data_IF_660706555269
#
_entry.id   IF_660706555269
#
_cell.length_a   1.000
_cell.length_b   1.000
_cell.length_c   1.000
_cell.angle_alpha   90.00
_cell.angle_beta   90.00
_cell.angle_gamma   90.00
#
_symmetry.space_group_name_H-M   'P 1'
#
loop_
_entity.id
_entity.type
_entity.pdbx_description
1 polymer ?
#
# COMPACT_ATOMS: atom_id res chain seq x y z
N UNK A 1 -47.37 -57.45 14.31
CA UNK A 1 -46.93 -57.08 15.90
C UNK A 1 -45.06 -57.88 15.61
N UNK A 2 -44.23 -57.47 14.98
CA UNK A 2 -42.82 -58.33 15.40
C UNK A 2 -41.91 -56.59 15.34
N UNK A 3 -41.02 -56.53 16.25
CA UNK A 3 -40.35 -54.88 16.03
C UNK A 3 -38.72 -55.02 15.56
N UNK A 4 -37.74 -54.35 15.13
CA UNK A 4 -36.48 -54.46 15.14
C UNK A 4 -35.76 -53.95 13.96
N UNK A 5 -35.66 -52.42 13.47
CA UNK A 5 -34.47 -51.62 13.49
C UNK A 5 -33.07 -52.26 13.27
N UNK A 6 -32.55 -52.05 12.52
CA UNK A 6 -31.20 -51.19 12.03
C UNK A 6 -30.85 -50.71 10.82
N UNK A 7 -31.00 -49.21 11.12
CA UNK A 7 -30.58 -48.05 10.19
C UNK A 7 -28.99 -47.47 10.96
N UNK A 8 -28.15 -47.95 10.53
CA UNK A 8 -26.55 -47.75 10.32
C UNK A 8 -26.67 -46.74 9.64
N UNK A 9 -26.08 -45.71 10.04
CA UNK A 9 -25.72 -44.45 10.25
C UNK A 9 -24.42 -44.42 9.51
N UNK A 10 -24.08 -44.03 8.27
CA UNK A 10 -22.77 -43.66 7.90
C UNK A 10 -22.71 -42.30 7.52
N UNK A 11 -22.43 -41.23 8.58
CA UNK A 11 -21.93 -39.74 8.62
C UNK A 11 -20.42 -40.03 7.47
N UNK A 12 -20.42 -39.77 6.10
CA UNK A 12 -19.00 -39.63 5.79
C UNK A 12 -19.18 -37.76 5.24
N UNK A 13 -17.99 -37.68 5.44
CA UNK A 13 -17.83 -35.94 5.25
C UNK A 13 -17.60 -35.20 3.81
N UNK A 14 -18.33 -34.98 3.34
CA UNK A 14 -17.74 -34.09 1.90
C UNK A 14 -16.42 -33.24 2.25
N UNK A 15 -15.19 -33.73 1.70
CA UNK A 15 -14.07 -33.05 1.60
C UNK A 15 -14.14 -31.77 1.26
N UNK A 16 -14.05 -30.36 1.51
CA UNK A 16 -14.12 -29.38 0.95
C UNK A 16 -12.95 -28.67 0.40
N UNK A 17 -12.44 -29.18 -0.68
CA UNK A 17 -11.50 -28.85 -1.76
C UNK A 17 -10.97 -27.86 -1.54
N UNK A 18 -10.27 -26.90 -0.50
CA UNK A 18 -9.40 -25.80 -0.32
C UNK A 18 -9.32 -25.15 -1.90
N UNK A 19 -9.84 -23.84 -2.20
CA UNK A 19 -9.99 -22.60 -3.35
C UNK A 19 -8.80 -21.79 -2.76
N UNK A 20 -7.47 -22.07 -2.47
CA UNK A 20 -6.75 -21.44 -2.33
C UNK A 20 -5.81 -20.16 -3.16
N UNK A 21 -6.37 -19.48 -3.31
CA UNK A 21 -5.76 -18.02 -3.64
C UNK A 21 -4.75 -18.39 -5.56
N UNK A 22 -5.64 -18.18 -6.23
CA UNK A 22 -4.89 -17.58 -7.59
C UNK A 22 -5.28 -15.71 -7.08
N UNK A 23 -4.20 -15.21 -6.39
CA UNK A 23 -3.71 -14.00 -6.41
C UNK A 23 -2.75 -13.24 -6.62
N UNK A 24 -3.51 -12.98 -7.96
CA UNK A 24 -2.59 -12.19 -9.20
C UNK A 24 -1.87 -11.05 -8.19
N UNK A 25 -0.54 -10.91 -8.73
CA UNK A 25 0.41 -10.12 -8.62
C UNK A 25 0.14 -8.58 -9.03
N UNK A 26 -1.01 -8.25 -9.38
CA UNK A 26 -1.59 -6.96 -10.21
C UNK A 26 -0.91 -6.17 -9.30
N UNK A 27 0.60 -5.36 -9.51
CA UNK A 27 0.99 -4.34 -9.51
C UNK A 27 -0.16 -3.30 -9.94
N UNK A 28 -1.66 -3.49 -9.66
CA UNK A 28 -2.09 -2.22 -10.10
C UNK A 28 -1.28 -0.45 -9.76
N UNK A 29 -1.46 -0.45 -11.29
CA UNK A 29 -0.77 0.92 -10.85
C UNK A 29 -2.29 2.08 -10.12
N UNK A 30 -2.86 1.62 -9.60
CA UNK A 30 -3.88 2.61 -8.98
C UNK A 30 -2.75 3.50 -8.35
N UNK A 31 -2.90 4.76 -8.30
CA UNK A 31 -1.94 5.26 -7.35
C UNK A 31 -2.36 5.79 -6.29
N UNK A 32 -1.50 5.40 -4.78
CA UNK A 32 -1.67 5.18 -3.85
C UNK A 32 -2.42 6.16 -3.25
N UNK A 33 -2.40 7.38 -3.67
CA UNK A 33 -3.03 8.71 -3.05
C UNK A 33 -3.68 8.92 -3.99
N UNK A 34 -5.32 9.54 -3.55
CA UNK A 34 -6.12 9.91 -4.26
C UNK A 34 -5.71 11.37 -5.01
N UNK A 35 -6.57 11.97 -5.57
CA UNK A 35 -6.18 13.22 -6.43
C UNK A 35 -6.71 14.09 -5.42
N UNK A 36 -6.15 15.35 -5.67
CA UNK A 36 -6.14 16.62 -4.89
C UNK A 36 -4.95 16.66 -3.35
N UNK A 37 -3.98 15.94 -3.83
CA UNK A 37 -3.08 16.33 -2.84
C UNK A 37 -2.14 17.43 -2.52
N UNK A 38 -1.73 17.81 -1.31
CA UNK A 38 -1.20 18.99 -0.62
C UNK A 38 0.01 18.87 -0.23
N UNK A 39 0.57 17.60 0.11
CA UNK A 39 1.45 17.07 0.23
C UNK A 39 2.02 16.14 0.66
N UNK A 40 3.00 15.37 0.24
CA UNK A 40 3.40 13.70 0.81
C UNK A 40 4.82 13.64 1.34
N UNK A 41 4.71 12.41 2.48
CA UNK A 41 5.62 12.29 3.67
C UNK A 41 6.14 10.23 3.38
N UNK A 42 7.00 10.14 3.65
CA UNK A 42 7.21 8.53 3.59
C UNK A 42 8.08 8.73 5.16
N UNK A 43 7.61 7.72 6.14
CA UNK A 43 7.51 7.22 7.60
C UNK A 43 8.44 6.25 7.66
N UNK A 44 9.36 5.89 8.41
CA UNK A 44 9.86 4.83 8.68
C UNK A 44 9.68 4.76 10.39
N UNK A 45 10.09 3.39 10.47
CA UNK A 45 9.93 2.77 12.02
C UNK A 45 8.23 3.05 12.46
N UNK A 46 8.65 2.47 13.64
CA UNK A 46 7.85 3.42 14.69
C UNK A 46 8.28 4.64 16.08
N UNK A 47 8.84 5.21 15.78
CA UNK A 47 9.29 6.43 16.53
C UNK A 47 8.08 7.63 16.96
N UNK A 48 8.58 8.18 17.94
CA UNK A 48 7.83 9.12 18.74
C UNK A 48 8.96 10.25 19.25
N UNK A 49 9.10 11.61 18.65
CA UNK A 49 7.96 12.24 17.06
C UNK A 49 8.80 10.97 15.98
N UNK A 50 7.88 10.79 14.78
CA UNK A 50 7.71 10.15 13.57
C UNK A 50 9.11 10.44 13.03
N UNK A 51 9.39 9.61 12.38
CA UNK A 51 11.03 9.68 11.27
C UNK A 51 10.80 10.02 10.06
N UNK A 52 10.32 11.42 9.65
CA UNK A 52 10.03 11.47 8.28
C UNK A 52 11.62 11.45 7.40
N UNK A 53 11.21 10.77 6.10
CA UNK A 53 12.88 11.00 4.94
C UNK A 53 12.38 11.73 3.90
N UNK A 54 13.11 12.67 3.85
CA UNK A 54 13.44 13.79 3.14
C UNK A 54 13.12 12.62 1.37
N UNK A 55 12.86 13.47 0.43
CA UNK A 55 13.15 12.65 -0.79
C UNK A 55 14.38 12.55 -1.49
N UNK A 56 14.99 11.96 -1.76
CA UNK A 56 16.61 11.98 -2.67
C UNK A 56 16.50 12.04 -3.77
N UNK A 57 15.09 12.42 -4.78
CA UNK A 57 15.19 12.48 -5.90
C UNK A 57 13.78 14.04 -5.89
N UNK A 58 14.15 15.09 -6.44
CA UNK A 58 13.00 16.10 -6.27
C UNK A 58 13.46 17.01 -7.61
N UNK A 59 12.20 17.00 -8.54
CA UNK A 59 12.51 17.67 -9.98
C UNK A 59 11.48 18.34 -9.64
N UNK A 60 11.41 19.65 -10.36
CA UNK A 60 10.15 20.36 -10.62
C UNK A 60 10.38 21.45 -12.25
N UNK A 61 9.61 21.82 -13.01
CA UNK A 61 9.65 22.84 -14.04
C UNK A 61 10.64 24.11 -13.36
N UNK A 62 11.56 24.66 -14.20
CA UNK A 62 11.66 26.32 -13.83
C UNK A 62 10.93 26.93 -13.14
N UNK A 63 11.39 27.48 -11.66
CA UNK A 63 10.23 28.38 -10.55
C UNK A 63 9.09 27.93 -10.37
N UNK A 64 9.00 26.10 -10.91
CA UNK A 64 7.93 25.82 -10.09
C UNK A 64 7.56 25.59 -8.37
N UNK A 65 6.79 25.52 -8.44
CA UNK A 65 6.06 24.72 -7.21
C UNK A 65 5.43 23.05 -6.60
N UNK A 66 5.59 22.71 -5.70
CA UNK A 66 5.31 21.41 -5.32
C UNK A 66 3.25 22.13 -5.13
N UNK A 67 2.26 21.51 -5.53
CA UNK A 67 2.64 19.81 -6.59
C UNK A 67 2.49 20.16 -8.36
N UNK A 68 2.00 21.80 -8.32
CA UNK A 68 1.51 21.76 -9.80
C UNK A 68 2.73 21.74 -10.50
N UNK A 69 4.11 22.02 -10.14
CA UNK A 69 5.21 21.84 -11.40
C UNK A 69 5.87 20.78 -11.18
N UNK A 70 5.52 19.95 -10.04
CA UNK A 70 6.45 18.54 -9.85
C UNK A 70 6.29 18.03 -10.96
N UNK A 71 8.05 17.71 -11.87
CA UNK A 71 8.15 16.43 -12.73
C UNK A 71 8.09 15.62 -12.04
N UNK A 72 8.91 15.10 -10.77
CA UNK A 72 9.59 13.64 -10.06
C UNK A 72 9.30 14.16 -8.80
N UNK A 73 9.70 13.19 -7.69
CA UNK A 73 9.57 13.45 -6.14
C UNK A 73 9.71 11.56 -5.78
N UNK A 74 11.12 11.55 -5.22
CA UNK A 74 11.09 9.79 -5.10
C UNK A 74 12.03 10.09 -4.06
N UNK A 75 11.60 8.63 -3.60
CA UNK A 75 12.73 7.74 -2.42
C UNK A 75 13.39 6.67 -2.71
N UNK A 76 14.67 6.35 -3.30
CA UNK A 76 14.78 4.76 -3.82
C UNK A 76 16.00 4.24 -2.56
N UNK A 77 16.10 2.93 -2.37
CA UNK A 77 16.65 2.43 -1.69
C UNK A 77 16.03 1.77 0.18
N UNK A 78 14.85 2.09 0.36
CA UNK A 78 14.18 2.21 0.93
C UNK A 78 13.98 0.86 2.12
N UNK A 79 14.49 -0.14 1.55
CA UNK A 79 14.87 -1.74 2.24
C UNK A 79 15.96 -1.50 3.20
N UNK A 80 17.19 -0.20 3.09
CA UNK A 80 18.17 0.02 4.35
C UNK A 80 17.39 0.77 5.38
N UNK A 81 16.03 1.52 5.09
CA UNK A 81 15.24 2.10 5.84
C UNK A 81 14.49 1.36 7.20
N UNK A 82 13.88 2.11 8.01
CA UNK A 82 13.46 1.16 9.30
C UNK A 82 11.87 1.26 9.28
N UNK A 83 11.85 -0.54 8.92
CA UNK A 83 10.30 -0.95 8.74
C UNK A 83 10.01 -0.52 10.49
N UNK A 84 8.15 -0.74 10.59
CA UNK A 84 7.59 -0.62 8.44
C UNK A 84 7.59 0.89 8.46
N UNK A 85 7.54 0.67 6.82
CA UNK A 85 7.52 1.94 6.08
C UNK A 85 5.67 2.18 5.85
N UNK A 86 5.36 3.85 5.98
CA UNK A 86 4.22 4.61 5.82
C UNK A 86 4.15 5.55 5.31
N UNK A 87 3.49 6.06 4.28
CA UNK A 87 3.66 6.31 3.57
C UNK A 87 1.80 7.85 4.10
N UNK A 88 2.36 8.47 4.07
CA UNK A 88 1.21 9.86 4.29
C UNK A 88 1.08 10.44 3.15
N UNK A 89 -0.53 10.90 2.90
CA UNK A 89 -0.93 11.60 2.15
C UNK A 89 -1.89 12.71 2.12
N UNK A 90 -1.49 13.93 1.87
CA UNK A 90 -1.72 15.03 2.56
C UNK A 90 -2.61 15.81 1.50
N UNK A 91 -3.87 16.25 1.90
CA UNK A 91 -4.95 16.34 0.81
C UNK A 91 -5.17 18.13 0.94
N UNK A 92 -5.49 18.86 -0.22
CA UNK A 92 -5.95 20.19 0.23
C UNK A 92 -7.31 20.63 0.91
N UNK A 93 -8.01 19.60 1.33
CA UNK A 93 -9.46 19.83 2.03
C UNK A 93 -8.58 19.47 3.64
N UNK A 94 -7.32 19.41 4.04
CA UNK A 94 -6.80 19.02 5.03
C UNK A 94 -7.02 17.64 5.48
N UNK A 95 -7.92 16.92 5.15
CA UNK A 95 -7.58 15.35 5.52
C UNK A 95 -6.30 14.26 5.07
N UNK A 96 -5.87 13.52 5.95
CA UNK A 96 -4.62 12.64 5.71
C UNK A 96 -4.79 11.66 5.50
N UNK A 97 -4.20 10.67 4.83
CA UNK A 97 -4.25 8.85 4.99
C UNK A 97 -2.86 8.97 4.58
N UNK A 98 -3.01 7.54 6.01
CA UNK A 98 -1.78 7.41 6.20
C UNK A 98 -1.87 5.46 5.40
N UNK A 99 -0.95 5.42 4.61
CA UNK A 99 -0.66 3.75 3.97
C UNK A 99 0.65 3.09 4.25
N UNK A 100 0.19 1.50 4.85
CA UNK A 100 1.45 1.10 5.04
C UNK A 100 2.01 0.38 3.81
N UNK A 101 2.78 0.89 3.21
CA UNK A 101 4.41 0.37 2.28
C UNK A 101 3.87 -1.26 2.75
N UNK A 102 4.04 -2.18 1.41
CA UNK A 102 4.29 -3.11 1.38
C UNK A 102 5.81 -3.93 2.28
N UNK A 103 5.89 -4.86 2.69
CA UNK A 103 6.71 -5.54 3.22
C UNK A 103 8.16 -5.76 1.93
N UNK A 104 9.48 -4.68 1.73
CA UNK A 104 10.24 -5.02 0.85
C UNK A 104 10.23 -4.32 -0.29
N UNK A 105 9.07 -3.28 -0.36
CA UNK A 105 9.01 -1.99 -1.19
C UNK A 105 11.05 -0.78 -0.87
N UNK A 106 11.16 -0.93 -1.89
CA UNK A 106 12.51 -0.18 -2.16
C UNK A 106 12.48 1.12 -3.10
N UNK A 107 11.13 1.65 -3.75
CA UNK A 107 11.80 3.24 -4.34
C UNK A 107 10.13 3.30 -4.29
N UNK A 108 9.52 4.44 -4.55
CA UNK A 108 8.07 4.99 -3.87
C UNK A 108 8.74 6.61 -4.61
N UNK A 109 8.02 6.89 -6.11
CA UNK A 109 8.21 7.82 -6.91
C UNK A 109 6.70 8.24 -7.49
N UNK A 110 6.63 9.61 -7.19
CA UNK A 110 5.41 10.55 -7.22
C UNK A 110 5.81 11.45 -8.87
N UNK A 111 4.92 11.01 -9.79
CA UNK A 111 5.30 11.30 -11.03
C UNK A 111 4.07 12.74 -11.47
N UNK A 112 4.38 13.14 -12.60
CA UNK A 112 2.98 14.70 -12.81
C UNK A 112 1.54 13.81 -12.80
N UNK A 113 0.94 14.60 -12.11
CA UNK A 113 -0.84 13.89 -12.17
C UNK A 113 -0.93 13.90 -10.57
N UNK A 114 0.20 13.60 -10.26
CA UNK A 114 0.54 13.16 -8.44
C UNK A 114 0.01 11.67 -8.57
N UNK A 115 0.61 10.72 -9.59
CA UNK A 115 0.29 9.14 -8.84
C UNK A 115 1.57 8.77 -8.66
N UNK A 116 1.75 8.45 -7.37
CA UNK A 116 2.79 7.35 -6.71
C UNK A 116 2.42 5.77 -7.13
N UNK A 117 3.97 5.55 -7.56
CA UNK A 117 4.04 4.59 -7.31
C UNK A 117 5.30 3.44 -6.41
N UNK A 118 5.14 2.54 -6.09
CA UNK A 118 6.03 1.91 -5.15
C UNK A 118 6.07 0.57 -5.55
N UNK A 119 7.49 -0.08 -5.59
CA UNK A 119 7.86 -1.21 -5.97
C UNK A 119 8.87 -1.26 -4.72
#
# INVERSE_FOLDING_TARGET
>A
MNPGANFMSYLTKPLVVAFALILSQQANAASLCKAGLSGITLIEGNYDPPASMTPDMERFKPGGRWPDDLIEQGWHNLRKAHAPLRLVCRYKDGKQETLLLPKGTDACVLKPGLIINCK
#
